data_IF_752228186329
#
_entry.id   IF_752228186329
#
_cell.length_a   1.000
_cell.length_b   1.000
_cell.length_c   1.000
_cell.angle_alpha   90.00
_cell.angle_beta   90.00
_cell.angle_gamma   90.00
#
_symmetry.space_group_name_H-M   'P 1'
#
loop_
_entity.id
_entity.type
_entity.pdbx_description
1 polymer ?
#
# COMPACT_ATOMS: atom_id res chain seq x y z
N UNK A 1 4.84 35.56 25.17
CA UNK A 1 4.10 34.14 25.14
C UNK A 1 4.98 33.44 23.82
N UNK A 2 5.39 32.24 23.99
CA UNK A 2 5.71 31.51 22.82
C UNK A 2 4.64 31.01 21.93
N UNK A 3 4.86 31.55 20.50
CA UNK A 3 4.01 31.08 19.71
C UNK A 3 4.30 29.40 19.68
N UNK A 4 2.82 28.57 19.64
CA UNK A 4 3.20 27.32 19.85
C UNK A 4 3.27 27.08 17.94
N UNK A 5 4.70 25.92 17.89
CA UNK A 5 4.75 25.55 16.82
C UNK A 5 3.57 24.87 16.27
N UNK A 6 3.03 25.27 14.85
CA UNK A 6 1.77 24.73 14.02
C UNK A 6 2.41 23.33 14.43
N UNK A 7 1.67 22.51 14.60
CA UNK A 7 1.70 21.12 14.59
C UNK A 7 1.83 20.40 13.20
N UNK A 8 3.05 20.09 12.54
CA UNK A 8 3.13 19.61 11.35
C UNK A 8 1.90 18.73 10.99
N UNK A 9 1.36 19.34 9.99
CA UNK A 9 0.09 18.41 9.61
C UNK A 9 1.05 17.51 8.85
N UNK A 10 0.49 15.84 8.87
CA UNK A 10 0.97 14.81 8.70
C UNK A 10 1.12 15.00 6.97
N UNK A 11 2.16 14.66 6.22
CA UNK A 11 1.98 14.92 4.76
C UNK A 11 1.31 14.50 3.91
N UNK A 12 0.46 14.27 3.08
CA UNK A 12 -0.36 13.93 2.29
C UNK A 12 0.11 12.57 1.81
N UNK A 13 0.04 11.29 2.04
CA UNK A 13 0.12 9.83 1.38
C UNK A 13 0.60 9.77 0.09
N UNK A 14 -0.18 10.29 -0.89
CA UNK A 14 0.22 10.61 -2.40
C UNK A 14 1.64 11.31 -2.62
N UNK A 15 1.63 12.49 -1.65
CA UNK A 15 2.98 13.05 -1.83
C UNK A 15 4.13 12.14 -1.42
N UNK A 16 4.32 11.69 0.10
CA UNK A 16 4.66 11.03 0.05
C UNK A 16 5.39 9.46 -0.99
N UNK A 17 4.04 8.39 -1.45
CA UNK A 17 4.39 7.52 -2.31
C UNK A 17 5.05 7.78 -3.84
N UNK A 18 4.75 9.04 -4.21
CA UNK A 18 5.29 9.72 -5.29
C UNK A 18 6.67 10.16 -4.69
N UNK A 19 7.44 10.65 -4.12
CA UNK A 19 8.27 11.00 -3.54
C UNK A 19 9.32 9.74 -3.44
N UNK A 20 8.15 8.42 -2.71
CA UNK A 20 9.42 7.23 -2.82
C UNK A 20 9.33 6.16 -4.21
N UNK A 21 8.33 6.28 -4.95
CA UNK A 21 8.64 6.19 -6.79
C UNK A 21 9.53 7.04 -7.01
N UNK A 22 9.72 7.87 -7.51
CA UNK A 22 10.67 9.03 -8.21
C UNK A 22 12.08 8.44 -7.49
N UNK A 23 12.22 7.57 -6.74
CA UNK A 23 13.70 7.20 -6.39
C UNK A 23 14.23 5.65 -6.93
N UNK A 24 13.13 5.10 -7.65
CA UNK A 24 13.17 3.52 -8.24
C UNK A 24 13.61 3.57 -9.83
N UNK A 25 13.90 4.87 -10.40
CA UNK A 25 14.22 4.96 -11.65
C UNK A 25 14.96 5.81 -11.91
N UNK A 26 16.43 5.51 -12.31
CA UNK A 26 17.09 6.19 -12.59
C UNK A 26 17.06 7.13 -14.27
N UNK A 27 16.50 6.63 -14.92
CA UNK A 27 16.18 6.81 -16.12
C UNK A 27 14.78 7.93 -16.07
N UNK A 28 14.98 9.52 -16.11
CA UNK A 28 14.01 10.04 -15.86
C UNK A 28 12.32 9.89 -17.37
N UNK A 29 13.16 9.50 -18.17
CA UNK A 29 11.92 9.46 -19.46
C UNK A 29 11.27 8.12 -19.00
N UNK A 30 11.82 6.95 -18.49
CA UNK A 30 11.18 5.44 -18.04
C UNK A 30 10.22 5.98 -17.03
N UNK A 31 10.68 7.25 -16.03
CA UNK A 31 10.19 7.63 -14.58
C UNK A 31 8.65 8.29 -14.97
N UNK A 32 8.27 8.91 -16.22
CA UNK A 32 7.63 9.36 -16.96
C UNK A 32 6.11 8.50 -17.36
N UNK A 33 6.35 7.18 -17.66
CA UNK A 33 5.72 6.42 -18.43
C UNK A 33 4.63 6.00 -16.99
N UNK A 34 3.20 5.71 -17.72
CA UNK A 34 1.87 5.43 -16.76
C UNK A 34 2.55 3.97 -16.26
N UNK A 35 2.81 2.90 -17.17
CA UNK A 35 3.37 1.64 -16.57
C UNK A 35 4.53 2.18 -15.56
N UNK A 36 5.60 2.19 -15.48
CA UNK A 36 6.64 2.77 -14.52
C UNK A 36 5.88 3.61 -13.62
N UNK A 37 5.06 4.30 -13.98
CA UNK A 37 4.51 4.88 -12.11
C UNK A 37 3.71 3.86 -11.39
N UNK A 38 3.23 2.95 -12.48
CA UNK A 38 2.52 1.82 -11.48
C UNK A 38 3.59 1.06 -10.59
N UNK A 39 4.43 0.26 -11.14
CA UNK A 39 5.44 -0.41 -10.62
C UNK A 39 5.61 0.34 -10.00
N UNK A 40 6.35 1.82 -9.74
CA UNK A 40 7.15 2.26 -8.68
C UNK A 40 6.26 2.55 -7.68
N UNK A 41 4.98 2.71 -8.24
CA UNK A 41 3.64 2.67 -6.70
C UNK A 41 3.56 1.04 -6.28
N UNK A 42 3.53 0.45 -6.83
CA UNK A 42 3.33 -1.04 -6.40
C UNK A 42 4.90 -1.19 -5.03
N UNK A 43 6.05 -1.17 -5.59
CA UNK A 43 7.18 -1.66 -4.75
C UNK A 43 7.07 -0.56 -3.52
N UNK A 44 6.69 0.99 -4.07
CA UNK A 44 6.67 1.52 -2.62
C UNK A 44 5.73 1.38 -1.82
N UNK A 45 4.68 0.54 -2.19
CA UNK A 45 3.48 0.31 -1.43
C UNK A 45 4.35 -0.77 -0.60
N UNK A 46 4.90 -1.78 -0.75
CA UNK A 46 5.52 -3.07 -0.67
C UNK A 46 6.14 -2.38 0.50
N UNK A 47 7.51 -1.77 0.03
CA UNK A 47 8.33 -1.19 1.02
C UNK A 47 7.89 -0.48 2.31
N UNK A 48 6.88 0.30 2.45
CA UNK A 48 6.02 0.74 3.06
C UNK A 48 5.49 0.25 4.10
N UNK A 49 4.42 -1.00 3.39
CA UNK A 49 3.69 -1.49 4.27
C UNK A 49 4.69 -3.10 5.41
N UNK A 50 6.21 -3.37 4.75
CA UNK A 50 6.61 -4.02 4.99
C UNK A 50 7.40 -3.40 6.36
N UNK A 51 7.41 -1.77 6.42
CA UNK A 51 7.98 -1.37 7.84
C UNK A 51 7.00 -0.81 8.81
N UNK A 52 5.82 -0.94 8.51
CA UNK A 52 4.64 -1.18 9.39
C UNK A 52 4.01 -2.42 10.03
N UNK A 53 5.00 -3.80 9.71
CA UNK A 53 4.95 -5.18 9.96
C UNK A 53 3.79 -5.43 9.43
N UNK A 54 3.39 -5.22 8.13
CA UNK A 54 3.03 -6.21 7.20
C UNK A 54 3.84 -6.60 5.95
N UNK A 55 4.28 -8.14 6.65
CA UNK A 55 5.08 -8.75 5.52
C UNK A 55 4.49 -8.83 4.58
N UNK A 56 4.65 -8.83 3.45
CA UNK A 56 4.25 -9.43 2.55
C UNK A 56 4.81 -10.70 1.94
N UNK A 57 4.26 -11.50 0.93
CA UNK A 57 4.98 -12.66 0.51
C UNK A 57 6.03 -12.56 -0.51
N UNK A 58 7.57 -12.07 -0.72
CA UNK A 58 8.17 -11.80 -1.68
C UNK A 58 8.08 -12.89 -2.90
N UNK A 59 7.40 -13.95 -2.66
CA UNK A 59 7.07 -14.66 -3.77
C UNK A 59 5.88 -14.05 -5.03
N UNK A 60 4.50 -13.57 -3.89
CA UNK A 60 3.56 -12.36 -4.93
C UNK A 60 4.52 -11.34 -5.57
N UNK A 61 5.78 -10.99 -5.46
CA UNK A 61 6.26 -9.67 -6.98
C UNK A 61 6.65 -10.86 -7.74
N UNK A 62 6.86 -12.05 -7.68
CA UNK A 62 7.60 -12.54 -8.97
C UNK A 62 6.84 -12.75 -10.00
N UNK A 63 5.41 -12.99 -9.85
CA UNK A 63 4.00 -12.61 -10.45
C UNK A 63 4.30 -11.31 -11.17
N UNK A 64 3.86 -10.09 -10.57
CA UNK A 64 3.77 -9.33 -10.64
C UNK A 64 5.48 -8.97 -12.21
N UNK A 65 6.67 -9.17 -11.54
CA UNK A 65 7.85 -9.42 -12.34
C UNK A 65 7.74 -10.20 -13.37
N UNK A 66 6.88 -11.31 -13.65
CA UNK A 66 6.49 -12.10 -14.96
C UNK A 66 5.42 -11.16 -16.00
N UNK A 67 4.54 -10.34 -15.03
CA UNK A 67 3.85 -9.81 -16.11
C UNK A 67 4.62 -8.30 -16.61
N UNK A 68 5.38 -7.92 -16.16
CA UNK A 68 6.45 -6.85 -16.79
C UNK A 68 7.30 -7.19 -17.58
N UNK A 69 8.08 -8.51 -17.26
CA UNK A 69 8.48 -8.86 -18.39
C UNK A 69 7.78 -9.68 -19.81
N UNK A 70 6.51 -9.57 -19.85
CA UNK A 70 5.66 -10.13 -20.40
C UNK A 70 4.93 -8.98 -21.29
N UNK A 71 4.61 -8.03 -20.83
CA UNK A 71 4.12 -7.07 -21.11
C UNK A 71 4.57 -5.68 -21.38
N UNK A 72 5.88 -5.28 -21.07
CA UNK A 72 7.02 -4.42 -20.85
C UNK A 72 7.92 -4.39 -21.05
N UNK A 73 8.42 -5.23 -22.18
CA UNK A 73 9.70 -5.49 -22.40
C UNK A 73 11.13 -4.40 -22.11
N UNK A 74 10.89 -2.85 -22.50
CA UNK A 74 11.60 -1.73 -22.27
C UNK A 74 11.32 -1.94 -20.80
N UNK A 75 10.85 -1.52 -19.82
CA UNK A 75 10.97 -1.30 -18.92
C UNK A 75 11.56 -2.30 -18.00
N UNK A 76 10.97 -3.79 -18.18
CA UNK A 76 11.73 -4.90 -17.57
C UNK A 76 13.55 -4.66 -18.10
N UNK A 77 13.71 -4.50 -19.34
CA UNK A 77 15.00 -4.69 -19.01
C UNK A 77 15.94 -3.06 -18.46
N UNK A 78 15.05 -2.27 -18.30
CA UNK A 78 15.77 -1.21 -17.06
C UNK A 78 15.69 -1.80 -15.32
N UNK A 79 14.55 -2.35 -15.22
CA UNK A 79 14.75 -2.93 -13.91
C UNK A 79 15.05 -4.38 -13.33
N UNK A 80 15.05 -5.07 -14.77
CA UNK A 80 15.92 -6.57 -14.38
C UNK A 80 17.14 -6.39 -13.79
N UNK A 81 17.66 -4.91 -14.60
CA UNK A 81 19.55 -4.49 -13.92
C UNK A 81 19.84 -4.03 -12.97
N UNK A 82 18.22 -4.11 -12.09
CA UNK A 82 18.27 -4.22 -10.59
C UNK A 82 18.07 -4.95 -9.68
N UNK A 83 18.85 -5.18 -8.97
CA UNK A 83 18.12 -6.24 -7.64
C UNK A 83 16.90 -5.90 -7.32
N UNK A 84 15.79 -6.69 -7.19
CA UNK A 84 14.27 -6.29 -6.69
C UNK A 84 14.72 -6.28 -4.78
N UNK A 85 15.23 -7.00 -4.48
CA UNK A 85 15.30 -6.87 -3.09
C UNK A 85 16.36 -5.57 -2.30
N UNK A 86 16.99 -5.67 -3.34
CA UNK A 86 17.69 -4.13 -2.66
C UNK A 86 17.39 -3.07 -2.88
N UNK A 87 16.33 -2.94 -4.17
CA UNK A 87 15.55 -1.97 -4.19
C UNK A 87 14.61 -1.24 -2.90
N UNK A 88 13.55 -2.97 -3.14
CA UNK A 88 12.72 -2.74 -1.72
C UNK A 88 13.04 -2.18 -0.45
N UNK A 89 14.70 -3.08 -0.24
CA UNK A 89 15.44 -2.65 1.06
C UNK A 89 15.86 -1.28 0.87
N UNK A 90 16.44 -0.37 -0.05
CA UNK A 90 16.16 0.82 -0.62
C UNK A 90 15.30 1.71 0.41
N UNK A 91 14.12 1.53 -0.31
CA UNK A 91 12.67 2.26 -0.21
C UNK A 91 13.07 1.93 1.34
N UNK A 92 12.70 0.82 2.26
CA UNK A 92 12.40 0.45 3.64
C UNK A 92 13.30 1.49 4.07
N UNK A 93 14.58 1.21 3.84
CA UNK A 93 15.63 2.12 4.18
C UNK A 93 15.58 3.58 4.45
N UNK A 94 14.92 4.34 3.23
CA UNK A 94 14.13 5.41 3.04
C UNK A 94 13.51 5.90 4.18
N UNK A 95 11.98 4.80 4.03
CA UNK A 95 11.26 5.28 4.70
C UNK A 95 11.41 5.46 6.31
N UNK A 96 12.43 4.43 6.84
CA UNK A 96 12.82 4.71 7.86
C UNK A 96 13.73 5.56 8.65
N UNK A 97 14.00 5.96 7.42
CA UNK A 97 14.97 7.22 7.71
C UNK A 97 14.29 8.92 8.22
N UNK A 98 13.19 8.93 6.92
CA UNK A 98 12.39 9.99 6.33
C UNK A 98 10.90 9.48 7.00
N UNK A 99 10.53 8.95 7.31
CA UNK A 99 9.19 8.59 7.87
C UNK A 99 9.19 7.54 9.57
N UNK A 100 10.28 8.18 10.38
CA UNK A 100 9.99 6.92 11.00
C UNK A 100 9.18 6.53 11.85
N UNK A 101 8.21 7.47 12.00
CA UNK A 101 6.98 7.65 13.02
C UNK A 101 5.76 7.43 12.15
N UNK A 102 5.71 7.54 10.94
CA UNK A 102 4.69 7.45 10.09
C UNK A 102 4.28 5.83 10.01
N UNK A 103 3.03 5.20 10.67
CA UNK A 103 2.38 3.99 10.85
C UNK A 103 1.24 3.94 9.82
N UNK A 104 1.09 4.74 9.18
CA UNK A 104 -0.21 4.12 8.21
C UNK A 104 -0.10 3.55 7.47
N UNK A 105 -1.32 2.59 7.01
CA UNK A 105 -1.12 1.42 6.45
C UNK A 105 -1.42 1.76 5.07
N UNK A 106 -0.92 1.38 3.98
CA UNK A 106 -1.78 1.64 2.61
C UNK A 106 -2.50 0.24 2.38
N UNK A 107 -3.48 0.58 1.95
CA UNK A 107 -4.76 -0.39 1.37
C UNK A 107 -4.12 -1.12 -0.56
N UNK A 108 -4.32 0.37 -0.72
CA UNK A 108 -3.89 0.57 -2.43
C UNK A 108 -3.31 2.03 -2.76
N UNK A 109 -2.65 1.92 -3.61
CA UNK A 109 -1.67 2.68 -3.94
C UNK A 109 -1.47 2.55 -5.91
N UNK A 110 -1.82 3.47 -6.27
CA UNK A 110 -2.06 3.76 -8.05
C UNK A 110 -2.23 4.82 -8.60
N UNK A 111 -1.66 5.13 -9.72
CA UNK A 111 -1.86 6.45 -10.63
C UNK A 111 -3.26 6.40 -11.18
N UNK A 112 -3.71 7.74 -11.50
CA UNK A 112 -4.77 7.55 -12.29
C UNK A 112 -4.40 8.14 -13.89
N UNK A 113 -5.47 7.65 -14.60
CA UNK A 113 -4.82 8.23 -16.07
C UNK A 113 -4.34 9.82 -16.42
N UNK A 114 -5.40 10.52 -15.34
CA UNK A 114 -4.27 12.11 -15.64
C UNK A 114 -3.45 12.33 -14.51
N UNK A 115 -3.05 11.04 -14.19
CA UNK A 115 -1.45 11.50 -13.63
C UNK A 115 -1.56 11.44 -12.48
N UNK A 116 -2.57 11.65 -11.62
CA UNK A 116 -2.76 11.68 -10.54
C UNK A 116 -2.59 10.19 -9.31
N UNK A 117 -2.00 10.10 -8.13
CA UNK A 117 -1.88 9.38 -7.54
C UNK A 117 -3.08 9.17 -6.13
N UNK A 118 -3.82 8.01 -6.31
CA UNK A 118 -4.69 8.12 -5.46
C UNK A 118 -3.81 7.05 -4.55
N UNK A 119 -4.27 7.54 -2.84
CA UNK A 119 -3.38 6.12 -2.72
C UNK A 119 -4.46 6.00 -1.01
N UNK A 120 -4.79 5.04 -0.51
CA UNK A 120 -5.82 4.27 0.29
C UNK A 120 -5.61 4.21 1.81
N UNK A 121 -5.34 4.36 2.51
CA UNK A 121 -4.92 3.69 3.76
C UNK A 121 -5.43 3.92 4.88
N UNK A 122 -4.97 3.05 6.05
CA UNK A 122 -5.55 3.07 6.99
C UNK A 122 -4.66 3.31 8.42
N UNK A 123 -5.26 4.02 9.58
CA UNK A 123 -4.58 4.17 10.88
C UNK A 123 -3.78 3.28 11.08
N UNK A 124 -2.40 3.56 11.95
CA UNK A 124 -1.91 2.44 12.44
C UNK A 124 -2.81 1.55 13.24
N UNK A 125 -2.48 0.24 13.15
CA UNK A 125 -3.38 -0.91 13.88
C UNK A 125 -3.52 -0.81 15.68
N UNK A 126 -4.38 -0.80 16.10
CA UNK A 126 -5.33 -0.72 17.21
C UNK A 126 -3.78 -1.62 17.98
N UNK A 127 -3.60 -1.55 19.70
CA UNK A 127 -3.11 -2.35 20.17
C UNK A 127 -3.65 -3.76 20.15
N UNK A 128 -2.80 -4.60 20.56
CA UNK A 128 -3.10 -5.82 20.07
C UNK A 128 -4.12 -6.42 19.06
N UNK A 129 -4.33 -5.86 17.86
CA UNK A 129 -5.21 -6.08 17.11
C UNK A 129 -3.67 -6.31 15.97
N UNK A 130 -3.93 -7.71 15.08
CA UNK A 130 -2.98 -8.19 13.77
C UNK A 130 -3.57 -7.36 12.73
N UNK A 131 -2.43 -6.78 12.47
CA UNK A 131 -2.37 -5.82 11.49
C UNK A 131 -2.61 -6.20 9.81
N UNK A 132 -2.17 -7.25 9.71
CA UNK A 132 -2.42 -8.77 8.57
C UNK A 132 -3.33 -9.12 8.47
N UNK A 133 -4.45 -9.66 9.75
CA UNK A 133 -5.80 -9.82 9.50
C UNK A 133 -6.78 -8.32 9.27
N UNK A 134 -6.46 -7.40 10.12
CA UNK A 134 -7.41 -6.04 9.69
C UNK A 134 -7.13 -6.10 8.05
N UNK A 135 -5.92 -5.61 7.52
CA UNK A 135 -6.02 -5.20 6.25
C UNK A 135 -6.59 -6.54 5.18
N UNK A 136 -6.53 -7.52 5.43
CA UNK A 136 -7.18 -8.44 5.08
C UNK A 136 -8.66 -9.08 5.37
N UNK A 137 -8.72 -8.12 6.17
CA UNK A 137 -10.49 -7.62 6.31
C UNK A 137 -11.25 -6.95 5.11
N UNK A 138 -9.92 -5.89 5.50
CA UNK A 138 -10.59 -4.64 4.81
C UNK A 138 -10.61 -4.70 3.47
N UNK A 139 -9.51 -5.53 2.81
CA UNK A 139 -9.36 -6.30 1.31
C UNK A 139 -10.00 -6.55 0.67
N UNK A 140 -10.78 -7.63 1.59
CA UNK A 140 -11.93 -7.92 1.29
C UNK A 140 -13.11 -7.19 0.58
N UNK A 141 -13.47 -6.38 1.73
CA UNK A 141 -14.41 -5.33 1.58
C UNK A 141 -14.81 -4.63 0.47
N UNK A 142 -13.60 -4.04 0.51
CA UNK A 142 -12.85 -3.27 -0.58
C UNK A 142 -13.15 -3.67 -1.85
N UNK A 143 -12.68 -4.99 -2.27
CA UNK A 143 -12.99 -5.96 -3.70
C UNK A 143 -14.36 -6.15 -3.49
N UNK A 144 -14.95 -5.83 -2.83
CA UNK A 144 -16.72 -6.27 -3.48
C UNK A 144 -16.80 -7.86 -2.42
N UNK A 145 -16.50 -8.23 -1.99
CA UNK A 145 -16.85 -9.56 -1.92
C UNK A 145 -17.19 -9.53 -0.04
N UNK A 146 -18.49 -9.12 0.35
CA UNK A 146 -18.48 -8.91 1.54
C UNK A 146 -19.17 -10.25 2.10
N UNK A 147 -19.52 -11.17 1.31
CA UNK A 147 -19.73 -12.19 2.34
C UNK A 147 -18.40 -13.35 2.21
N UNK A 148 -17.43 -13.18 1.53
CA UNK A 148 -16.24 -13.55 2.44
C UNK A 148 -15.62 -12.87 3.29
N UNK A 149 -15.68 -11.37 3.46
CA UNK A 149 -15.38 -10.88 5.07
C UNK A 149 -15.88 -11.61 5.71
N UNK A 150 -17.55 -11.56 5.56
CA UNK A 150 -18.50 -12.05 6.78
C UNK A 150 -17.97 -13.14 7.07
N UNK A 151 -17.69 -14.41 6.34
CA UNK A 151 -16.87 -15.58 6.55
C UNK A 151 -15.29 -15.74 7.43
N UNK A 152 -14.67 -14.50 6.71
CA UNK A 152 -13.87 -14.04 7.26
C UNK A 152 -13.63 -13.98 8.83
N UNK A 153 -14.56 -13.05 8.99
CA UNK A 153 -14.65 -12.81 10.35
C UNK A 153 -15.34 -14.01 10.93
N UNK A 154 -16.50 -14.78 10.89
CA UNK A 154 -16.74 -15.84 11.87
C UNK A 154 -15.37 -16.59 12.37
N UNK A 155 -15.11 -16.98 10.89
CA UNK A 155 -13.94 -18.15 10.82
C UNK A 155 -12.49 -17.78 12.09
N UNK A 156 -12.09 -16.48 12.14
CA UNK A 156 -11.03 -16.14 12.56
C UNK A 156 -11.43 -15.18 14.11
N UNK A 157 -12.62 -14.37 14.07
CA UNK A 157 -12.72 -13.84 15.06
C UNK A 157 -14.28 -14.51 16.00
N UNK A 158 -14.75 -15.80 15.80
CA UNK A 158 -15.92 -16.55 15.88
C UNK A 158 -17.72 -15.68 16.16
N UNK A 159 -16.98 -14.43 15.50
CA UNK A 159 -18.59 -14.01 15.59
C UNK A 159 -19.52 -14.53 15.03
N UNK A 160 -20.79 -13.89 15.10
CA UNK A 160 -22.17 -14.13 15.20
C UNK A 160 -22.36 -13.42 13.60
N UNK A 161 -23.37 -14.14 12.50
CA UNK A 161 -23.68 -13.98 11.03
C UNK A 161 -24.53 -12.16 11.08
N UNK A 162 -24.47 -11.61 12.41
CA UNK A 162 -25.67 -10.40 12.91
C UNK A 162 -24.84 -9.67 13.16
N UNK A 163 -23.36 -9.65 13.69
CA UNK A 163 -22.12 -8.71 14.13
C UNK A 163 -21.44 -8.87 13.26
N UNK A 164 -20.95 -10.14 12.14
CA UNK A 164 -20.27 -9.62 10.96
C UNK A 164 -20.66 -8.70 10.10
N UNK A 165 -21.99 -9.17 10.06
CA UNK A 165 -22.72 -8.04 8.48
C UNK A 165 -22.12 -6.85 9.55
N UNK A 166 -22.98 -6.55 10.69
CA UNK A 166 -22.44 -4.79 11.10
C UNK A 166 -21.40 -4.40 10.85
N UNK A 167 -20.57 -5.21 11.16
CA UNK A 167 -18.78 -4.85 11.11
C UNK A 167 -18.44 -4.62 9.69
N UNK A 168 -18.96 -5.63 8.81
CA UNK A 168 -18.98 -5.19 7.89
C UNK A 168 -19.44 -4.23 6.94
N UNK A 169 -20.59 -3.85 7.07
CA UNK A 169 -21.45 -2.97 7.11
C UNK A 169 -20.88 -1.38 7.73
N UNK A 170 -19.78 -1.19 8.20
CA UNK A 170 -19.28 -0.32 9.26
C UNK A 170 -17.91 0.34 8.26
N UNK A 171 -17.68 -1.00 7.60
CA UNK A 171 -16.69 -1.11 7.02
C UNK A 171 -16.34 -0.38 5.60
N UNK A 172 -17.64 -0.69 5.23
CA UNK A 172 -18.09 -0.18 3.66
C UNK A 172 -18.51 1.35 3.70
N UNK A 173 -19.51 1.62 5.04
CA UNK A 173 -19.08 3.14 5.24
C UNK A 173 -18.34 4.19 5.33
N UNK A 174 -17.10 3.62 6.08
CA UNK A 174 -15.64 4.24 5.81
C UNK A 174 -15.15 4.27 5.07
N UNK A 175 -15.07 3.73 3.34
CA UNK A 175 -14.65 3.75 2.61
C UNK A 175 -15.63 4.70 1.46
N UNK A 176 -16.77 5.08 1.77
CA UNK A 176 -18.05 5.59 0.99
C UNK A 176 -18.78 4.52 0.17
N UNK A 177 -18.81 3.49 0.71
CA UNK A 177 -18.75 2.38 -0.28
C UNK A 177 -20.80 1.96 -0.08
N UNK A 178 -21.34 2.48 -0.87
CA UNK A 178 -23.04 2.17 -0.64
C UNK A 178 -23.46 0.90 -0.96
#
# INVERSE_FOLDING_TARGET
MPKRKEADQPRKMSDIMKEMSERLFRNPDVAHSSEALHVALFFANVAWNECVGLVHDRQSYRNVWETIEAENPELWNELKSNDIDAMIDGLVRYKKSCFPDDRRRILTCGGTPEGTIRVEWLPPASPGVDAKWEMQLYGLVRTGEPEKAMRFLKKTRGMSRSDAQMKVAAIRMQFGMT
#
